data_IF_068970352930
#
_entry.id   IF_068970352930
#
_cell.length_a   1.000
_cell.length_b   1.000
_cell.length_c   1.000
_cell.angle_alpha   90.00
_cell.angle_beta   90.00
_cell.angle_gamma   90.00
#
_symmetry.space_group_name_H-M   'P 1'
#
loop_
_entity.id
_entity.type
_entity.pdbx_description
1 polymer ?
#
# COMPACT_ATOMS: atom_id res chain seq x y z
N UNK A 1 16.92 52.02 -45.68
CA UNK A 1 16.54 50.80 -44.95
C UNK A 1 16.60 49.55 -45.11
N UNK A 2 18.05 49.10 -44.00
CA UNK A 2 18.39 47.42 -44.51
C UNK A 2 17.62 46.34 -44.48
N UNK A 3 17.12 45.83 -45.29
CA UNK A 3 16.02 44.83 -45.49
C UNK A 3 16.68 43.36 -44.88
N UNK A 4 17.84 43.63 -44.76
CA UNK A 4 18.89 42.57 -44.22
C UNK A 4 18.35 42.03 -42.74
N UNK A 5 18.27 43.18 -42.07
CA UNK A 5 18.76 42.90 -40.75
C UNK A 5 17.17 42.12 -39.96
N UNK A 6 15.92 42.39 -41.39
CA UNK A 6 14.88 41.93 -40.74
C UNK A 6 14.65 40.60 -40.59
N UNK A 7 15.51 40.54 -41.68
CA UNK A 7 15.35 38.58 -42.06
C UNK A 7 16.02 38.02 -41.22
N UNK A 8 17.16 38.56 -40.26
CA UNK A 8 18.22 37.93 -39.52
C UNK A 8 17.63 37.37 -38.31
N UNK A 9 16.66 38.55 -37.65
CA UNK A 9 15.48 38.53 -36.77
C UNK A 9 14.96 37.78 -36.81
N UNK A 10 14.42 37.37 -37.47
CA UNK A 10 12.81 36.32 -37.52
C UNK A 10 13.31 35.33 -37.75
N UNK A 11 14.63 34.74 -38.40
CA UNK A 11 15.27 33.58 -38.26
C UNK A 11 15.77 32.83 -37.14
N UNK A 12 16.46 33.79 -36.59
CA UNK A 12 16.89 33.41 -34.53
C UNK A 12 15.60 33.51 -34.04
N UNK A 13 14.78 33.71 -34.28
CA UNK A 13 13.42 33.62 -33.25
C UNK A 13 12.78 32.38 -33.19
N UNK A 14 12.79 31.80 -34.68
CA UNK A 14 11.96 30.45 -34.88
C UNK A 14 12.59 29.52 -34.65
N UNK A 15 14.04 29.15 -34.71
CA UNK A 15 14.89 28.55 -33.88
C UNK A 15 15.29 28.69 -32.76
N UNK A 16 14.76 29.75 -31.93
CA UNK A 16 14.88 29.64 -30.43
C UNK A 16 13.28 28.99 -30.47
N UNK A 17 12.02 29.31 -30.60
CA UNK A 17 10.74 28.85 -30.39
C UNK A 17 10.86 27.11 -30.69
N UNK A 18 11.49 26.56 -31.74
CA UNK A 18 11.59 25.13 -31.84
C UNK A 18 12.47 24.30 -30.64
N UNK A 19 13.62 24.95 -30.15
CA UNK A 19 14.02 24.68 -29.28
C UNK A 19 13.28 24.51 -27.76
N UNK A 20 12.74 25.26 -27.61
CA UNK A 20 12.26 25.49 -26.36
C UNK A 20 10.77 24.96 -26.48
N UNK A 21 10.16 24.17 -27.63
CA UNK A 21 9.16 23.18 -28.02
C UNK A 21 9.44 22.37 -27.77
N UNK A 22 10.47 21.81 -28.71
CA UNK A 22 11.39 20.15 -28.25
C UNK A 22 12.03 19.73 -26.94
N UNK A 23 12.28 20.58 -26.36
CA UNK A 23 12.62 20.93 -24.62
C UNK A 23 11.16 20.62 -23.92
N UNK A 24 10.15 21.41 -24.09
CA UNK A 24 8.51 21.15 -23.42
C UNK A 24 8.53 19.96 -23.43
N UNK A 25 8.17 19.46 -24.73
CA UNK A 25 8.20 18.42 -25.23
C UNK A 25 8.33 16.62 -24.65
N UNK A 26 10.07 16.94 -24.40
CA UNK A 26 10.86 15.90 -24.16
C UNK A 26 10.47 16.16 -22.57
N UNK A 27 10.71 16.78 -21.78
CA UNK A 27 10.32 17.29 -20.22
C UNK A 27 8.72 16.73 -19.80
N UNK A 28 8.26 16.89 -20.62
CA UNK A 28 6.60 16.29 -20.08
C UNK A 28 6.70 14.12 -20.53
N UNK A 29 7.32 13.95 -21.41
CA UNK A 29 7.34 12.86 -21.54
C UNK A 29 7.98 12.31 -20.54
N UNK A 30 9.56 12.79 -19.71
CA UNK A 30 10.08 12.18 -18.91
C UNK A 30 9.17 12.55 -17.55
N UNK A 31 8.13 13.66 -17.60
CA UNK A 31 7.80 13.23 -16.74
C UNK A 31 6.37 12.57 -16.40
N UNK A 32 6.17 12.30 -17.57
CA UNK A 32 4.80 11.07 -17.80
C UNK A 32 5.16 9.54 -17.33
N UNK A 33 6.48 9.36 -18.36
CA UNK A 33 7.05 8.20 -17.33
C UNK A 33 7.71 7.69 -16.40
N UNK A 34 7.79 9.09 -15.63
CA UNK A 34 8.22 8.94 -13.73
C UNK A 34 6.68 8.71 -13.28
N UNK A 35 5.99 9.19 -13.60
CA UNK A 35 4.20 9.26 -13.01
C UNK A 35 3.67 7.40 -13.35
N UNK A 36 4.02 7.46 -14.64
CA UNK A 36 3.40 5.49 -14.82
C UNK A 36 4.64 4.76 -14.04
N UNK A 37 5.72 4.93 -13.49
CA UNK A 37 6.78 4.18 -13.12
C UNK A 37 6.17 4.14 -11.33
N UNK A 38 5.72 6.03 -11.05
CA UNK A 38 5.34 5.76 -9.37
C UNK A 38 3.98 5.18 -9.95
N UNK A 39 3.13 4.83 -10.43
CA UNK A 39 1.83 4.50 -10.34
C UNK A 39 2.01 2.54 -10.23
N UNK A 40 2.95 2.63 -11.67
CA UNK A 40 3.08 0.63 -11.17
C UNK A 40 3.60 0.26 -9.75
N UNK A 41 4.50 1.15 -9.24
CA UNK A 41 5.21 1.01 -8.06
C UNK A 41 3.92 0.84 -6.76
N UNK A 42 3.08 2.07 -6.78
CA UNK A 42 1.85 1.91 -6.23
C UNK A 42 0.52 0.85 -6.11
N UNK A 43 1.01 0.42 -7.30
CA UNK A 43 -0.50 -0.46 -7.71
C UNK A 43 0.42 -1.93 -7.40
N UNK A 44 1.72 -2.32 -7.22
CA UNK A 44 1.89 -3.76 -6.91
C UNK A 44 2.14 -3.83 -5.65
N UNK A 45 1.89 -2.74 -4.43
CA UNK A 45 2.19 -2.50 -3.35
C UNK A 45 0.20 -3.06 -2.64
N UNK A 46 -0.56 -2.40 -3.64
CA UNK A 46 -2.04 -2.75 -3.07
C UNK A 46 -2.78 -4.09 -3.67
N UNK A 47 -2.19 -4.78 -4.14
CA UNK A 47 -2.57 -6.30 -4.44
C UNK A 47 -2.51 -7.57 -3.57
N UNK A 48 -1.81 -7.36 -2.57
CA UNK A 48 -1.64 -8.42 -0.96
C UNK A 48 -2.65 -8.15 -0.15
N UNK A 49 -4.53 -8.79 -0.19
CA UNK A 49 -5.18 -8.65 0.39
C UNK A 49 -4.65 -9.24 1.80
N UNK A 50 -4.70 -8.07 3.05
CA UNK A 50 -4.18 -8.50 3.97
C UNK A 50 -5.50 -8.86 5.25
N UNK A 51 -6.74 -8.52 4.28
CA UNK A 51 -7.67 -8.71 5.08
C UNK A 51 -8.62 -9.88 5.05
N UNK A 52 -8.60 -10.33 6.21
CA UNK A 52 -9.32 -12.01 6.45
C UNK A 52 -11.32 -12.09 6.64
N UNK A 53 -12.18 -11.86 6.38
CA UNK A 53 -13.77 -11.55 6.61
C UNK A 53 -14.32 -13.19 7.37
N UNK A 54 -14.24 -13.00 8.67
CA UNK A 54 -15.15 -13.89 9.31
C UNK A 54 -16.44 -13.71 9.99
N UNK A 55 -17.27 -14.36 10.17
CA UNK A 55 -18.78 -13.81 11.36
C UNK A 55 -18.10 -13.23 12.42
N UNK A 56 -19.12 -12.49 12.44
CA UNK A 56 -18.75 -11.40 13.74
C UNK A 56 -18.98 -11.99 15.10
N UNK A 57 -19.53 -13.28 15.64
CA UNK A 57 -19.95 -14.24 16.50
C UNK A 57 -18.73 -14.74 16.76
N UNK A 58 -17.99 -15.63 15.49
CA UNK A 58 -16.81 -16.45 15.63
C UNK A 58 -15.35 -15.81 16.04
N UNK A 59 -15.83 -14.04 15.39
CA UNK A 59 -14.51 -13.12 15.80
C UNK A 59 -14.51 -13.20 17.07
N UNK A 60 -15.20 -12.75 17.98
CA UNK A 60 -15.58 -12.22 19.46
C UNK A 60 -15.34 -13.81 20.09
N UNK A 61 -15.63 -15.10 20.03
CA UNK A 61 -15.17 -16.28 20.39
C UNK A 61 -13.36 -16.06 19.85
N UNK A 62 -12.86 -16.13 19.17
CA UNK A 62 -11.64 -16.29 18.71
C UNK A 62 -11.15 -15.53 19.95
N UNK A 63 -11.42 -14.15 19.77
CA UNK A 63 -10.52 -12.71 20.86
C UNK A 63 -10.56 -13.81 21.77
N UNK A 64 -12.11 -14.35 22.68
CA UNK A 64 -11.99 -14.99 24.08
C UNK A 64 -10.70 -15.67 23.93
N UNK A 65 -10.69 -16.75 23.06
CA UNK A 65 -9.93 -18.05 23.24
C UNK A 65 -8.37 -17.57 23.10
N UNK A 66 -8.39 -16.80 22.34
CA UNK A 66 -6.75 -16.07 22.30
C UNK A 66 -6.57 -15.40 24.08
N UNK A 67 -7.45 -14.35 24.20
CA UNK A 67 -7.07 -13.70 25.92
C UNK A 67 -6.71 -15.26 26.72
N UNK A 68 -8.15 -16.05 27.06
CA UNK A 68 -7.62 -17.34 27.70
C UNK A 68 -6.49 -17.46 27.65
N UNK A 69 -6.25 -18.51 26.63
CA UNK A 69 -4.89 -19.12 26.61
C UNK A 69 -3.88 -18.21 26.47
N UNK A 70 -4.05 -16.81 26.69
CA UNK A 70 -2.81 -16.21 26.81
C UNK A 70 -2.78 -15.86 28.35
N UNK A 71 -3.51 -16.01 28.66
CA UNK A 71 -3.61 -15.31 30.56
C UNK A 71 -3.51 -16.91 31.17
N UNK A 72 -3.68 -17.88 30.77
CA UNK A 72 -3.85 -19.01 31.26
C UNK A 72 -2.08 -19.36 32.36
N UNK A 73 -2.02 -19.66 33.04
CA UNK A 73 -1.29 -20.01 34.12
C UNK A 73 -0.50 -21.53 33.99
N UNK A 74 -1.60 -22.36 33.80
CA UNK A 74 -1.46 -23.66 33.60
C UNK A 74 -0.83 -24.27 32.44
N UNK A 75 -0.58 -25.66 31.96
CA UNK A 75 -0.38 -26.02 30.93
C UNK A 75 -1.70 -25.95 29.98
N UNK A 76 -1.15 -25.39 28.94
CA UNK A 76 -2.21 -25.00 27.84
C UNK A 76 -1.96 -26.61 27.34
N UNK A 77 -3.35 -26.42 26.12
CA UNK A 77 -3.64 -27.62 25.45
C UNK A 77 -3.14 -27.43 23.73
N UNK A 78 -3.35 -28.45 23.11
CA UNK A 78 -2.56 -28.46 21.81
C UNK A 78 -3.18 -27.41 21.11
N UNK A 79 -4.70 -27.36 21.24
CA UNK A 79 -5.40 -26.48 20.61
C UNK A 79 -4.99 -25.09 21.10
N UNK A 80 -5.09 -24.72 22.39
CA UNK A 80 -4.45 -23.34 22.83
C UNK A 80 -3.07 -22.76 22.12
N UNK A 81 -1.73 -23.75 22.35
CA UNK A 81 -0.86 -23.64 21.63
C UNK A 81 -1.02 -23.31 20.16
N UNK A 82 -1.73 -24.11 19.11
CA UNK A 82 -1.89 -23.42 17.56
C UNK A 82 -3.02 -22.43 17.51
N UNK A 83 -3.60 -22.13 18.25
CA UNK A 83 -4.24 -20.65 18.66
C UNK A 83 -2.99 -19.61 18.71
N UNK A 84 -2.38 -19.50 19.66
CA UNK A 84 -0.95 -18.71 20.12
C UNK A 84 0.10 -18.69 19.09
N UNK A 85 0.32 -19.48 18.54
CA UNK A 85 1.18 -19.70 17.59
C UNK A 85 0.79 -18.79 16.56
N UNK A 86 -0.94 -19.03 15.54
CA UNK A 86 -1.17 -18.70 14.35
C UNK A 86 -1.56 -17.58 14.39
N UNK A 87 -2.20 -16.89 16.00
CA UNK A 87 -2.93 -15.60 15.85
C UNK A 87 -2.12 -14.73 17.02
N UNK A 88 -2.51 -13.23 16.90
CA UNK A 88 -2.39 -12.53 18.03
C UNK A 88 -3.26 -11.26 18.27
N UNK A 89 -3.27 -10.65 19.41
CA UNK A 89 -4.06 -9.63 19.36
C UNK A 89 -3.47 -8.02 19.65
N UNK A 90 -3.52 -6.98 18.63
CA UNK A 90 -2.97 -5.75 18.79
C UNK A 90 -4.17 -4.85 19.42
N UNK A 91 -3.94 -4.07 20.63
CA UNK A 91 -5.36 -3.18 20.90
C UNK A 91 -4.28 -2.02 20.30
N UNK A 92 -5.36 -1.08 20.19
CA UNK A 92 -4.88 -0.01 19.46
C UNK A 92 -6.32 0.84 19.88
N UNK A 93 -6.55 2.15 20.88
CA UNK A 93 -7.43 2.82 21.35
C UNK A 93 -8.46 1.58 21.96
N UNK A 94 -8.43 0.58 23.01
CA UNK A 94 -9.88 0.19 23.27
C UNK A 94 -10.17 -0.79 22.20
N UNK A 95 -9.64 -0.78 21.08
CA UNK A 95 -10.53 -2.06 20.00
C UNK A 95 -9.23 -2.77 20.26
N UNK A 96 -9.83 -4.22 20.14
CA UNK A 96 -8.94 -5.41 20.13
C UNK A 96 -9.05 -5.69 18.12
N UNK A 97 -7.97 -5.86 17.61
CA UNK A 97 -7.57 -6.49 16.36
C UNK A 97 -7.12 -7.71 16.67
N UNK A 98 -7.39 -8.70 15.34
CA UNK A 98 -6.82 -10.16 15.45
C UNK A 98 -6.12 -10.14 13.91
N UNK A 99 -4.53 -10.24 14.80
CA UNK A 99 -3.61 -10.55 13.55
C UNK A 99 -2.75 -12.18 13.55
N UNK A 100 -2.70 -12.58 12.20
CA UNK A 100 -2.27 -13.35 12.10
C UNK A 100 -0.91 -13.20 11.93
N UNK A 101 0.46 -14.08 12.55
CA UNK A 101 1.17 -13.97 12.73
C UNK A 101 1.95 -14.66 11.32
N UNK A 102 2.98 -13.61 11.21
CA UNK A 102 4.23 -14.13 9.80
C UNK A 102 4.47 -15.11 9.94
N UNK A 103 4.84 -16.01 9.01
CA UNK A 103 5.53 -17.12 8.97
C UNK A 103 7.21 -16.63 8.23
N UNK A 104 7.27 -15.67 7.56
CA UNK A 104 8.69 -15.05 7.03
C UNK A 104 8.22 -13.74 6.92
N UNK A 105 9.57 -12.50 7.66
CA UNK A 105 9.77 -10.70 7.69
C UNK A 105 8.95 -10.87 6.22
N UNK A 106 9.30 -11.20 5.05
CA UNK A 106 8.37 -10.23 3.75
C UNK A 106 6.97 -10.97 3.83
N UNK A 107 6.29 -11.88 4.67
CA UNK A 107 5.05 -12.01 4.62
C UNK A 107 4.35 -10.90 4.34
N UNK A 108 2.79 -10.75 3.78
CA UNK A 108 2.27 -9.47 4.27
C UNK A 108 1.61 -9.74 5.58
N UNK A 109 1.37 -8.81 6.46
CA UNK A 109 0.49 -8.58 7.41
C UNK A 109 -0.80 -9.21 7.41
N UNK A 110 -1.03 -10.15 7.77
CA UNK A 110 -3.08 -10.72 7.51
C UNK A 110 -3.69 -10.10 9.00
N UNK A 111 -4.67 -9.80 8.99
CA UNK A 111 -5.56 -9.56 10.17
C UNK A 111 -7.42 -9.76 9.71
N UNK A 112 -8.16 -10.11 10.83
CA UNK A 112 -9.07 -11.24 10.72
C UNK A 112 -10.34 -9.59 11.12
N UNK A 113 -11.21 -9.97 9.83
CA UNK A 113 -12.31 -8.27 10.30
C UNK A 113 -13.42 -9.08 10.71
N UNK A 114 -14.47 -8.49 11.41
CA UNK A 114 -15.54 -9.20 11.89
C UNK A 114 -16.73 -8.70 10.34
N UNK A 115 -17.47 -9.63 9.91
CA UNK A 115 -18.72 -8.99 9.02
C UNK A 115 -19.78 -8.31 9.89
N UNK A 116 -19.25 -7.61 9.11
CA UNK A 116 -21.02 -6.50 9.23
C UNK A 116 -22.09 -5.97 8.42
N UNK A 117 -23.04 -6.61 8.64
CA UNK A 117 -24.00 -6.59 7.76
C UNK A 117 -24.44 -4.84 7.97
N UNK A 118 -24.42 -4.31 6.97
CA UNK A 118 -24.94 -2.90 6.77
C UNK A 118 -26.54 -2.42 5.86
#
# INVERSE_FOLDING_TARGET
MNLNLIFWGILSMVSDIDVALVDAEKTESHKNKFYEKLNELADKEKKKNSRTIIKSEDYKALIDNILAAKNKKETKSRSEYNILRNYDILEVNDNKKIIEKRERDDDPIRYLVPYIII
#
